data_IF_670438911943
#
_entry.id   IF_670438911943
#
_cell.length_a   1.000
_cell.length_b   1.000
_cell.length_c   1.000
_cell.angle_alpha   90.00
_cell.angle_beta   90.00
_cell.angle_gamma   90.00
#
_symmetry.space_group_name_H-M   'P 1'
#
loop_
_entity.id
_entity.type
_entity.pdbx_description
1 polymer ?
#
# COMPACT_ATOMS: atom_id res chain seq x y z
N UNK A 1 9.39 -11.43 -6.69
CA UNK A 1 9.39 -9.82 -6.60
C UNK A 1 9.21 -9.77 -4.87
N UNK A 2 9.70 -9.08 -4.29
CA UNK A 2 9.93 -8.78 -3.32
C UNK A 2 8.74 -8.37 -2.68
N UNK A 3 8.01 -7.93 -2.02
CA UNK A 3 6.74 -7.58 -0.96
C UNK A 3 7.83 -6.86 0.25
N UNK A 4 7.38 -5.59 0.37
CA UNK A 4 8.02 -5.05 1.73
C UNK A 4 7.17 -6.12 2.69
N UNK A 5 8.91 -5.67 3.58
CA UNK A 5 8.61 -6.91 4.78
C UNK A 5 8.08 -6.04 5.93
N UNK A 6 7.24 -4.80 5.74
CA UNK A 6 6.34 -3.90 6.77
C UNK A 6 5.46 -3.21 6.38
N UNK A 7 4.35 -3.33 7.24
CA UNK A 7 3.45 -3.15 7.08
C UNK A 7 2.96 -1.21 7.01
N UNK A 8 1.93 -0.45 6.24
CA UNK A 8 1.91 0.16 6.53
C UNK A 8 2.32 1.39 8.02
N UNK A 9 1.43 0.70 8.92
CA UNK A 9 1.55 1.06 9.99
C UNK A 9 2.62 1.07 10.72
N UNK A 10 3.28 -0.12 10.66
CA UNK A 10 4.97 0.09 10.95
C UNK A 10 5.67 1.23 10.52
N UNK A 11 5.61 1.61 9.09
CA UNK A 11 6.43 2.39 8.65
C UNK A 11 5.93 3.57 8.87
N UNK A 12 4.54 4.27 9.43
CA UNK A 12 3.98 5.20 9.67
C UNK A 12 4.76 5.32 11.32
N UNK A 13 4.73 4.38 11.89
CA UNK A 13 5.41 4.39 13.77
C UNK A 13 6.41 4.83 13.41
N UNK A 14 7.88 4.13 12.57
CA UNK A 14 8.96 4.78 11.99
C UNK A 14 8.98 6.07 12.02
N UNK A 15 7.94 6.37 10.93
CA UNK A 15 8.00 8.28 10.27
C UNK A 15 7.89 8.92 11.62
N UNK A 16 7.04 8.42 12.80
CA UNK A 16 6.85 9.49 13.79
C UNK A 16 7.70 9.43 14.77
N UNK A 17 8.34 8.44 14.95
CA UNK A 17 9.77 8.42 16.18
C UNK A 17 11.07 8.84 15.43
N UNK A 18 10.79 8.86 14.07
CA UNK A 18 11.77 10.50 13.59
C UNK A 18 11.35 11.94 13.42
N UNK A 19 10.10 11.79 13.19
CA UNK A 19 9.93 13.43 13.62
C UNK A 19 9.88 13.73 14.91
N UNK A 20 9.29 12.75 16.16
CA UNK A 20 9.17 13.44 17.20
C UNK A 20 10.77 13.39 18.01
N UNK A 21 11.79 13.06 17.36
CA UNK A 21 13.18 12.95 17.58
C UNK A 21 13.63 11.82 18.69
N UNK A 22 12.56 10.72 18.94
CA UNK A 22 13.18 9.63 19.19
C UNK A 22 14.35 9.25 19.11
N UNK A 23 14.17 8.82 17.13
CA UNK A 23 15.12 8.29 16.60
C UNK A 23 15.77 9.00 15.50
N UNK A 24 17.25 9.20 15.23
CA UNK A 24 17.44 9.35 13.60
C UNK A 24 17.14 8.22 12.70
N UNK A 25 17.34 8.79 11.40
CA UNK A 25 16.98 7.96 10.28
C UNK A 25 18.16 7.04 9.97
N UNK A 26 19.52 7.04 10.74
CA UNK A 26 20.47 6.36 10.71
C UNK A 26 20.39 5.56 11.36
N UNK A 27 19.99 5.68 12.69
CA UNK A 27 19.68 4.61 13.71
C UNK A 27 18.22 3.51 13.38
N UNK A 28 17.35 4.52 12.66
CA UNK A 28 16.28 3.82 12.07
C UNK A 28 16.05 2.72 10.94
N UNK A 29 16.91 3.04 10.04
CA UNK A 29 17.63 2.43 8.91
C UNK A 29 18.35 0.97 9.39
N UNK A 30 19.07 1.16 10.54
CA UNK A 30 19.67 0.55 10.83
C UNK A 30 18.74 -0.66 11.97
N UNK A 31 17.94 0.02 12.43
CA UNK A 31 17.04 -0.94 13.36
C UNK A 31 16.23 -2.35 11.98
N UNK A 32 15.71 -0.92 10.76
CA UNK A 32 14.75 -1.90 10.09
C UNK A 32 15.18 -2.44 9.31
N UNK A 33 16.78 -2.92 9.19
CA UNK A 33 17.65 -3.34 8.11
C UNK A 33 17.27 -2.54 6.52
N UNK A 34 16.88 -1.35 6.37
CA UNK A 34 16.46 -0.63 5.50
C UNK A 34 17.57 0.69 4.99
N UNK A 35 17.52 0.75 3.27
CA UNK A 35 18.45 1.96 3.18
C UNK A 35 17.99 2.61 3.39
N UNK A 36 18.67 4.04 3.45
CA UNK A 36 18.05 5.64 3.76
C UNK A 36 17.30 6.10 3.02
N UNK A 37 17.19 5.98 1.11
CA UNK A 37 16.70 6.01 -0.12
C UNK A 37 15.04 5.52 0.20
N UNK A 38 14.99 4.43 0.91
CA UNK A 38 13.76 3.69 1.38
C UNK A 38 13.18 4.21 2.37
N UNK A 39 13.70 4.70 3.37
CA UNK A 39 13.09 5.35 4.10
C UNK A 39 12.52 6.83 3.39
N UNK A 40 13.34 7.39 2.93
CA UNK A 40 12.87 8.69 2.34
C UNK A 40 11.50 8.45 1.48
N UNK A 41 11.68 7.57 0.71
CA UNK A 41 10.26 7.44 -0.13
C UNK A 41 9.06 7.23 0.66
N UNK A 42 9.35 6.18 2.17
CA UNK A 42 8.39 6.23 2.83
C UNK A 42 8.07 7.65 3.39
N UNK A 43 8.51 8.27 3.68
CA UNK A 43 8.50 9.75 3.88
C UNK A 43 7.32 10.52 3.08
N UNK A 44 7.81 10.86 1.73
CA UNK A 44 7.26 10.98 0.60
C UNK A 44 5.79 10.58 0.30
N UNK A 45 5.78 9.16 1.03
CA UNK A 45 4.04 8.38 0.04
C UNK A 45 3.61 8.26 1.79
N UNK A 46 3.75 8.05 2.93
CA UNK A 46 3.44 8.65 4.48
C UNK A 46 3.30 9.36 5.50
N UNK A 47 4.62 10.07 4.72
CA UNK A 47 4.82 11.34 6.22
C UNK A 47 3.32 12.18 6.44
N UNK A 48 3.12 12.51 7.72
CA UNK A 48 2.19 12.87 7.99
C UNK A 48 0.66 12.47 8.37
N UNK A 49 0.94 11.07 8.02
CA UNK A 49 -0.06 10.54 8.17
C UNK A 49 -0.74 9.90 9.86
N UNK A 50 -1.38 9.53 10.44
CA UNK A 50 -1.33 8.45 11.50
C UNK A 50 -1.49 7.02 11.14
N UNK A 51 -1.60 6.33 12.69
CA UNK A 51 -0.95 5.33 12.40
C UNK A 51 -2.77 4.79 11.64
N UNK A 52 -3.88 5.44 12.34
CA UNK A 52 -5.26 5.14 11.52
C UNK A 52 -5.25 5.40 10.63
N UNK A 53 -4.73 6.81 9.83
CA UNK A 53 -4.70 7.06 7.88
C UNK A 53 -4.00 5.56 7.72
N UNK A 54 -2.87 5.06 8.09
CA UNK A 54 -2.17 4.07 7.73
C UNK A 54 -3.53 2.55 7.62
N UNK A 55 -3.99 2.57 8.65
CA UNK A 55 -4.85 1.22 8.63
C UNK A 55 -6.10 1.71 7.21
N UNK A 56 -6.80 2.71 7.67
CA UNK A 56 -7.37 3.05 6.46
C UNK A 56 -6.91 2.89 5.13
N UNK A 57 -5.34 3.42 4.36
CA UNK A 57 -5.02 3.29 3.36
C UNK A 57 -5.27 2.01 2.99
N UNK A 58 -4.50 0.72 3.66
CA UNK A 58 -4.25 -0.07 3.29
C UNK A 58 -5.82 -1.05 3.11
N UNK A 59 -7.08 -0.47 3.97
CA UNK A 59 -8.49 -1.10 3.80
C UNK A 59 -9.04 -0.25 2.32
N UNK A 60 -8.27 0.66 2.15
CA UNK A 60 -9.10 1.24 0.73
C UNK A 60 -8.02 0.78 -0.18
N UNK A 61 -7.00 0.77 -0.23
CA UNK A 61 -6.21 -0.34 -1.29
C UNK A 61 -6.58 -1.74 -1.18
N UNK A 62 -7.03 -2.20 -0.38
CA UNK A 62 -7.19 -3.94 -0.94
C UNK A 62 -9.15 -3.94 -0.70
N UNK A 63 -9.94 -2.86 -0.66
CA UNK A 63 -11.39 -2.73 -1.58
C UNK A 63 -11.32 -2.07 -2.97
N UNK A 64 -9.69 -1.35 -3.14
CA UNK A 64 -9.87 -1.00 -4.63
C UNK A 64 -9.49 -2.29 -5.22
N UNK A 65 -8.86 -2.97 -4.81
CA UNK A 65 -8.12 -3.87 -6.11
C UNK A 65 -9.04 -5.11 -5.51
N UNK A 66 -9.90 -5.26 -4.19
CA UNK A 66 -11.33 -6.27 -4.84
C UNK A 66 -12.33 -5.87 -5.75
N UNK A 67 -12.20 -4.61 -6.03
CA UNK A 67 -13.44 -3.88 -6.97
C UNK A 67 -13.03 -4.23 -8.19
N UNK A 68 -11.46 -3.28 -8.50
CA UNK A 68 -11.40 -3.79 -9.69
C UNK A 68 -11.20 -5.31 -10.57
N UNK A 69 -11.13 -6.36 -9.51
CA UNK A 69 -10.90 -7.99 -9.97
C UNK A 69 -12.54 -8.15 -10.18
N UNK A 70 -13.41 -7.51 -9.37
CA UNK A 70 -14.73 -7.78 -9.70
C UNK A 70 -15.22 -7.24 -10.96
N UNK A 71 -14.69 -5.50 -11.27
CA UNK A 71 -15.15 -5.10 -12.52
C UNK A 71 -14.90 -5.85 -13.99
N UNK A 72 -13.37 -6.95 -13.29
CA UNK A 72 -12.82 -7.24 -14.64
C UNK A 72 -13.53 -9.04 -14.81
N UNK A 73 -14.24 -9.19 -13.84
CA UNK A 73 -15.01 -10.95 -14.27
C UNK A 73 -16.12 -10.35 -14.52
N UNK A 74 -16.85 -9.07 -14.18
CA UNK A 74 -17.92 -8.96 -14.84
C UNK A 74 -17.66 -8.10 -16.32
N UNK A 75 -16.83 -7.57 -16.21
CA UNK A 75 -16.87 -7.25 -18.44
C UNK A 75 -15.93 -8.83 -18.94
N UNK A 76 -15.62 -9.94 -18.34
CA UNK A 76 -15.22 -10.97 -19.46
C UNK A 76 -16.93 -11.45 -19.53
N UNK A 77 -17.52 -11.67 -18.43
CA UNK A 77 -18.87 -12.20 -18.66
C UNK A 77 -19.74 -11.54 -19.57
N UNK A 78 -19.50 -10.48 -19.67
CA UNK A 78 -20.15 -9.76 -20.05
C UNK A 78 -19.88 -9.72 -21.68
N UNK A 79 -18.77 -9.64 -21.83
CA UNK A 79 -18.17 -10.11 -23.70
C UNK A 79 -18.53 -11.45 -23.99
N UNK A 80 -18.05 -12.70 -22.77
CA UNK A 80 -18.75 -14.07 -23.22
C UNK A 80 -20.16 -14.35 -23.76
N UNK A 81 -21.19 -13.42 -23.30
CA UNK A 81 -22.31 -12.86 -23.27
C UNK A 81 -22.90 -12.60 -24.64
N UNK A 82 -22.38 -11.96 -25.00
CA UNK A 82 -22.07 -10.87 -26.01
C UNK A 82 -21.86 -11.90 -27.01
N UNK A 83 -20.63 -12.46 -26.89
CA UNK A 83 -20.21 -13.06 -28.06
C UNK A 83 -21.50 -14.68 -28.59
N UNK A 84 -21.96 -15.23 -27.17
CA UNK A 84 -22.79 -15.87 -27.66
C UNK A 84 -24.43 -15.48 -28.34
N UNK A 85 -24.69 -14.32 -27.92
CA UNK A 85 -25.75 -13.25 -28.34
C UNK A 85 -25.47 -13.32 -30.13
N UNK A 86 -24.14 -12.74 -30.49
CA UNK A 86 -23.89 -12.82 -31.91
C UNK A 86 -23.94 -13.64 -32.44
N UNK A 87 -23.82 -15.02 -32.26
CA UNK A 87 -23.28 -16.20 -33.05
C UNK A 87 -24.99 -17.07 -33.54
N UNK A 88 -26.14 -16.40 -32.01
CA UNK A 88 -27.18 -16.61 -32.18
C UNK A 88 -27.89 -16.57 -33.97
#
# INVERSE_FOLDING_TARGET
MKKSRYSEEQIVRALQEQESGQKTIVVLCRELGIAQATFHKWKQKYGGLSVNDARRLKELENENARLKRMVADLMLEKDAIEDVLKKL
#
